data_IF_291485604730
#
_entry.id   IF_291485604730
#
_cell.length_a   1.000
_cell.length_b   1.000
_cell.length_c   1.000
_cell.angle_alpha   90.00
_cell.angle_beta   90.00
_cell.angle_gamma   90.00
#
_symmetry.space_group_name_H-M   'P 1'
#
loop_
_entity.id
_entity.type
_entity.pdbx_description
1 polymer ?
#
# COMPACT_ATOMS: atom_id res chain seq x y z
N UNK A 1 -22.32 7.26 17.17
CA UNK A 1 -21.54 7.35 15.91
C UNK A 1 -20.17 6.52 15.84
N UNK A 2 -20.58 5.30 14.80
CA UNK A 2 -19.90 3.92 14.48
C UNK A 2 -18.63 4.06 14.52
N UNK A 3 -17.92 3.23 15.18
CA UNK A 3 -16.34 3.29 15.45
C UNK A 3 -15.82 2.53 14.49
N UNK A 4 -16.24 3.05 13.68
CA UNK A 4 -15.57 2.16 11.70
C UNK A 4 -14.14 3.09 11.96
N UNK A 5 -12.99 2.38 11.26
CA UNK A 5 -12.02 2.88 10.84
C UNK A 5 -11.91 3.05 9.10
N UNK A 6 -12.04 4.32 9.02
CA UNK A 6 -11.95 3.71 6.87
C UNK A 6 -10.28 3.45 6.55
N UNK A 7 -10.39 2.46 5.59
CA UNK A 7 -9.21 1.84 4.72
C UNK A 7 -9.34 2.66 3.05
N UNK A 8 -8.48 2.84 3.17
CA UNK A 8 -8.10 2.89 1.84
C UNK A 8 -7.15 1.72 0.72
N UNK A 9 -7.85 0.90 -0.19
CA UNK A 9 -7.00 0.12 -0.45
C UNK A 9 -6.90 0.35 -1.89
N UNK A 10 -5.30 0.48 -2.39
CA UNK A 10 -5.26 0.22 -3.31
C UNK A 10 -4.97 -0.93 -4.38
N UNK A 11 -5.53 -1.74 -5.05
CA UNK A 11 -5.93 -2.85 -5.70
C UNK A 11 -4.38 -2.63 -7.02
N UNK A 12 -3.61 -3.11 -7.09
CA UNK A 12 -2.99 -2.91 -8.43
C UNK A 12 -3.31 -4.28 -9.37
N UNK A 13 -4.38 -4.89 -9.32
CA UNK A 13 -4.26 -6.43 -9.69
C UNK A 13 -3.17 -6.89 -10.81
N UNK A 14 -3.34 -7.18 -11.77
CA UNK A 14 -2.13 -7.88 -12.48
C UNK A 14 -1.11 -6.88 -13.05
N UNK A 15 -0.72 -5.38 -12.04
CA UNK A 15 -0.06 -4.54 -12.61
C UNK A 15 1.26 -4.06 -12.11
N UNK A 16 3.02 -3.90 -12.21
CA UNK A 16 3.88 -3.51 -11.65
C UNK A 16 4.46 -5.11 -11.48
N UNK A 17 5.82 -5.26 -12.09
CA UNK A 17 7.05 -6.32 -11.58
C UNK A 17 7.15 -5.89 -10.21
N UNK A 18 7.98 -6.76 -9.47
CA UNK A 18 8.25 -7.12 -8.21
C UNK A 18 9.40 -5.69 -7.67
N UNK A 19 10.10 -5.49 -8.76
CA UNK A 19 11.53 -4.17 -8.32
C UNK A 19 10.33 -2.70 -8.55
N UNK A 20 9.47 -2.59 -9.17
CA UNK A 20 8.15 -1.38 -9.83
C UNK A 20 7.68 -1.51 -8.37
N UNK A 21 7.09 -2.71 -8.18
CA UNK A 21 6.61 -2.77 -6.79
C UNK A 21 7.26 -2.09 -5.29
N UNK A 22 8.19 -2.77 -5.32
CA UNK A 22 9.27 -1.92 -4.34
C UNK A 22 9.61 -0.76 -4.13
N UNK A 23 9.70 -0.69 -5.44
CA UNK A 23 10.40 1.16 -5.40
C UNK A 23 9.17 2.12 -5.47
N UNK A 24 8.25 1.76 -6.24
CA UNK A 24 6.47 2.65 -5.56
C UNK A 24 5.94 2.15 -4.16
N UNK A 25 6.36 1.44 -3.40
CA UNK A 25 6.04 1.22 -2.11
C UNK A 25 7.03 2.34 -1.08
N UNK A 26 8.36 2.07 -0.95
CA UNK A 26 9.54 2.98 -1.23
C UNK A 26 9.29 4.75 -1.15
N UNK A 27 8.66 4.80 -2.45
CA UNK A 27 8.70 6.05 -2.98
C UNK A 27 6.65 6.62 -1.80
N UNK A 28 6.44 5.78 -1.19
CA UNK A 28 4.86 5.80 -1.49
C UNK A 28 5.10 6.44 0.16
N UNK A 29 5.90 5.39 0.85
CA UNK A 29 6.51 5.40 2.66
C UNK A 29 6.54 6.79 2.80
N UNK A 30 7.71 7.20 2.15
CA UNK A 30 8.48 8.54 2.22
C UNK A 30 7.30 10.14 1.98
N UNK A 31 6.02 9.53 1.22
CA UNK A 31 4.87 10.52 0.99
C UNK A 31 3.92 10.65 2.41
N UNK A 32 3.72 9.62 2.57
CA UNK A 32 3.40 8.99 3.60
C UNK A 32 4.10 9.69 5.47
N UNK A 33 4.89 10.18 5.58
CA UNK A 33 5.45 10.54 6.83
C UNK A 33 4.63 10.96 7.89
N UNK A 34 3.60 11.51 7.46
CA UNK A 34 2.28 11.95 8.71
C UNK A 34 1.28 11.63 8.13
N UNK A 35 0.84 10.52 8.29
CA UNK A 35 0.19 9.38 8.01
C UNK A 35 -1.53 9.82 8.40
N UNK A 36 -2.85 10.17 7.75
CA UNK A 36 -4.03 10.33 8.14
C UNK A 36 -4.12 9.33 9.89
N UNK A 37 -4.47 9.97 11.00
CA UNK A 37 -4.91 9.42 12.21
C UNK A 37 -5.48 8.47 12.44
N UNK A 38 -7.11 8.25 11.57
CA UNK A 38 -7.95 7.93 11.65
C UNK A 38 -8.07 7.13 10.18
N UNK A 39 -7.64 6.38 9.67
CA UNK A 39 -7.35 6.32 8.12
C UNK A 39 -6.79 4.90 8.09
N UNK A 40 -7.07 3.38 7.87
CA UNK A 40 -5.94 2.66 7.31
C UNK A 40 -5.68 2.94 6.10
N UNK A 41 -4.53 2.34 5.56
CA UNK A 41 -4.24 2.60 4.02
C UNK A 41 -3.26 1.11 4.15
N UNK A 42 -3.93 0.49 2.83
CA UNK A 42 -3.41 -0.64 1.88
C UNK A 42 -2.87 -0.48 0.85
N UNK A 43 -1.95 -1.88 0.03
CA UNK A 43 -1.46 -1.86 -0.89
C UNK A 43 -1.70 -3.28 -1.74
N UNK A 44 -2.35 -3.83 -2.66
CA UNK A 44 -3.01 -4.75 -3.18
C UNK A 44 -1.83 -5.16 -4.17
N UNK A 45 -0.81 -5.84 -3.64
CA UNK A 45 -0.16 -6.25 -5.12
C UNK A 45 -0.62 -7.72 -5.69
N UNK A 46 -0.11 -7.85 -7.25
CA UNK A 46 -0.42 -9.36 -7.54
C UNK A 46 0.49 -10.02 -6.67
N UNK A 47 -0.05 -11.57 -6.31
CA UNK A 47 0.80 -12.60 -6.05
C UNK A 47 2.58 -12.54 -5.75
N UNK A 48 3.12 -12.22 -7.18
CA UNK A 48 4.19 -12.60 -7.31
C UNK A 48 5.25 -11.08 -7.18
N UNK A 49 4.81 -10.32 -6.42
CA UNK A 49 5.08 -9.13 -5.99
C UNK A 49 4.98 -8.87 -4.51
N UNK A 50 3.90 -9.56 -3.69
CA UNK A 50 4.15 -9.74 -2.30
C UNK A 50 5.41 -9.42 -1.47
N UNK A 51 6.35 -10.38 -1.68
CA UNK A 51 7.58 -10.51 -1.07
C UNK A 51 8.21 -9.08 -1.34
N UNK A 52 8.66 -8.42 -2.54
CA UNK A 52 9.01 -7.52 -2.63
C UNK A 52 8.70 -6.30 -2.00
N UNK A 53 7.09 -6.20 -1.98
CA UNK A 53 6.68 -4.99 -1.28
C UNK A 53 6.33 -5.59 0.46
N UNK A 54 6.55 -6.50 0.69
CA UNK A 54 6.19 -6.50 2.73
C UNK A 54 7.45 -6.02 3.42
N UNK A 55 8.57 -5.71 3.14
CA UNK A 55 9.78 -5.22 3.91
C UNK A 55 9.53 -3.76 4.27
#
# INVERSE_FOLDING_TARGET
MSERVPLIAGNWKMNLTPDEGRAWCDGFKARLATPPERVEIAVCPPFTALEAVVS
#
